data_IF_558727908355
#
_entry.id   IF_558727908355
#
_cell.length_a   1.000
_cell.length_b   1.000
_cell.length_c   1.000
_cell.angle_alpha   90.00
_cell.angle_beta   90.00
_cell.angle_gamma   90.00
#
_symmetry.space_group_name_H-M   'P 1'
#
loop_
_entity.id
_entity.type
_entity.pdbx_description
1 polymer ?
#
# COMPACT_ATOMS: atom_id res chain seq x y z
N UNK A 1 4.10 -5.76 29.29
CA UNK A 1 4.69 -6.46 28.76
C UNK A 1 5.18 -6.17 27.00
N UNK A 2 5.75 -5.46 26.35
CA UNK A 2 5.61 -5.04 24.97
C UNK A 2 5.67 -6.53 24.38
N UNK A 3 5.06 -7.22 23.34
CA UNK A 3 4.87 -8.52 22.90
C UNK A 3 6.03 -8.57 21.59
N UNK A 4 6.94 -9.31 21.95
CA UNK A 4 8.24 -9.03 21.00
C UNK A 4 7.66 -10.05 20.02
N UNK A 5 6.45 -11.10 19.83
CA UNK A 5 6.59 -11.59 18.53
C UNK A 5 5.25 -10.79 17.93
N UNK A 6 5.12 -9.47 18.04
CA UNK A 6 4.00 -8.74 17.14
C UNK A 6 4.66 -7.95 16.23
N UNK A 7 4.83 -8.14 15.01
CA UNK A 7 5.62 -8.14 13.71
C UNK A 7 5.37 -6.65 13.32
N UNK A 8 3.91 -6.14 14.14
CA UNK A 8 4.50 -4.68 14.06
C UNK A 8 5.55 -3.92 14.91
N UNK A 9 6.05 -4.46 16.07
CA UNK A 9 7.33 -3.87 16.77
C UNK A 9 8.21 -3.61 16.05
N UNK A 10 8.62 -4.07 15.03
CA UNK A 10 10.00 -3.63 14.23
C UNK A 10 9.64 -3.03 13.16
N UNK A 11 8.45 -1.98 12.91
CA UNK A 11 7.68 -0.69 12.58
C UNK A 11 8.61 0.42 12.88
N UNK A 12 8.90 1.25 12.07
CA UNK A 12 9.00 2.64 12.29
C UNK A 12 7.21 3.00 13.35
N UNK A 13 7.70 3.67 14.50
CA UNK A 13 6.48 4.11 15.31
C UNK A 13 5.37 4.44 14.22
N UNK A 14 5.27 5.19 13.31
CA UNK A 14 4.40 5.62 12.21
C UNK A 14 3.57 5.05 11.71
N UNK A 15 4.20 4.35 11.34
CA UNK A 15 3.96 2.99 10.18
C UNK A 15 3.00 2.16 11.11
N UNK A 16 3.17 1.33 12.93
CA UNK A 16 2.77 0.58 13.31
C UNK A 16 1.35 1.75 14.32
N UNK A 17 1.39 2.66 13.73
CA UNK A 17 0.55 3.51 14.53
C UNK A 17 -0.91 3.74 13.31
N UNK A 18 -0.45 3.42 12.24
CA UNK A 18 -0.81 3.55 10.82
C UNK A 18 -1.56 2.33 10.50
N UNK A 19 -1.33 0.83 10.70
CA UNK A 19 -1.85 -0.41 10.77
C UNK A 19 -2.90 -0.51 11.69
N UNK A 20 -2.41 0.35 12.96
CA UNK A 20 -3.40 0.49 14.18
C UNK A 20 -4.92 1.35 13.59
N UNK A 21 -4.77 2.84 12.49
CA UNK A 21 -5.21 3.42 12.26
C UNK A 21 -6.51 2.60 10.95
N UNK A 22 -5.61 1.60 10.56
CA UNK A 22 -6.31 0.84 9.30
C UNK A 22 -7.08 -0.14 10.07
N UNK A 23 -6.63 -0.60 10.84
CA UNK A 23 -7.38 -1.77 11.41
C UNK A 23 -8.42 -1.72 12.42
N UNK A 24 -8.49 -0.53 12.98
CA UNK A 24 -9.33 0.11 13.61
C UNK A 24 -10.79 0.90 13.03
N UNK A 25 -10.03 0.83 11.54
CA UNK A 25 -11.40 1.77 10.88
C UNK A 25 -11.91 0.78 10.33
N UNK A 26 -11.36 -0.74 9.91
CA UNK A 26 -11.93 -1.37 9.08
C UNK A 26 -12.76 -2.35 10.44
N UNK A 27 -12.46 -2.74 11.74
CA UNK A 27 -12.81 -3.27 12.41
C UNK A 27 -14.85 -2.69 12.96
N UNK A 28 -14.01 -1.33 13.23
CA UNK A 28 -14.90 -0.49 13.46
C UNK A 28 -16.56 0.42 13.21
N UNK A 29 -15.92 -0.43 11.53
CA UNK A 29 -16.75 -0.17 10.21
C UNK A 29 -17.93 -0.73 10.47
N UNK A 30 -19.11 -0.41 9.45
CA UNK A 30 -20.95 -0.92 9.38
C UNK A 30 -20.65 -1.19 7.80
N UNK A 31 -19.03 -1.24 7.11
CA UNK A 31 -19.42 -1.43 5.71
C UNK A 31 -17.25 -1.75 5.62
N UNK A 32 -17.05 -2.74 5.97
CA UNK A 32 -15.35 -2.93 5.96
C UNK A 32 -15.41 -2.97 4.97
N UNK A 33 -15.70 -3.68 4.00
CA UNK A 33 -15.50 -3.80 2.57
C UNK A 33 -15.44 -2.41 2.06
N UNK A 34 -15.74 -1.46 2.05
CA UNK A 34 -15.71 -0.03 1.83
C UNK A 34 -14.22 0.50 2.02
N UNK A 35 -14.10 0.16 3.41
CA UNK A 35 -12.91 0.43 4.28
C UNK A 35 -11.34 -0.06 3.51
N UNK A 36 -11.06 -1.11 3.19
CA UNK A 36 -10.65 -1.84 2.66
C UNK A 36 -10.17 -1.47 1.35
N UNK A 37 -11.82 -1.22 0.34
CA UNK A 37 -11.44 -0.84 -1.10
C UNK A 37 -10.76 0.52 -1.06
N UNK A 38 -10.71 1.58 -0.47
CA UNK A 38 -10.49 2.58 0.13
C UNK A 38 -8.80 2.61 0.41
N UNK A 39 -8.65 2.07 1.08
CA UNK A 39 -6.95 1.71 1.55
C UNK A 39 -6.31 1.13 0.18
N UNK A 40 -6.99 0.09 -0.23
CA UNK A 40 -5.91 -1.02 -1.10
C UNK A 40 -5.95 0.84 -2.48
N UNK A 41 -7.21 1.29 -3.02
CA UNK A 41 -6.78 2.22 -3.92
C UNK A 41 -5.69 3.76 -3.62
N UNK A 42 -6.16 3.66 -2.29
CA UNK A 42 -5.07 5.45 -1.88
C UNK A 42 -3.75 4.35 -2.19
N UNK A 43 -3.14 3.38 -1.90
CA UNK A 43 -1.61 2.61 -2.30
C UNK A 43 -1.61 2.00 -3.99
N UNK A 44 -2.81 1.92 -4.72
CA UNK A 44 -2.63 2.34 -5.99
C UNK A 44 -3.03 0.50 -6.79
N UNK A 45 -3.09 -0.47 -5.51
CA UNK A 45 -3.30 -1.97 -5.78
C UNK A 45 -4.42 -1.78 -6.16
N UNK A 46 -4.15 -2.55 -7.68
CA UNK A 46 -5.41 -3.23 -8.02
C UNK A 46 -6.27 -4.91 -7.37
N UNK A 47 -7.32 -4.78 -7.72
CA UNK A 47 -7.82 -5.76 -7.00
C UNK A 47 -7.53 -7.33 -7.46
N UNK A 48 -6.45 -7.40 -8.72
CA UNK A 48 -6.30 -8.48 -9.26
C UNK A 48 -4.94 -8.61 -8.28
N UNK A 49 -4.32 -7.92 -8.29
CA UNK A 49 -2.68 -7.75 -7.60
C UNK A 49 -3.03 -8.32 -5.98
N UNK A 50 -3.99 -7.39 -5.38
CA UNK A 50 -3.93 -7.82 -4.60
C UNK A 50 -4.96 -9.37 -4.02
N UNK A 51 -5.35 -9.96 -5.17
CA UNK A 51 -5.83 -11.02 -4.83
C UNK A 51 -4.65 -12.30 -5.16
N UNK A 52 -3.92 -11.75 -6.11
CA UNK A 52 -2.80 -12.71 -5.99
C UNK A 52 -1.49 -12.73 -4.63
N UNK A 53 -1.51 -11.18 -3.95
CA UNK A 53 -1.01 -11.12 -2.95
C UNK A 53 -2.10 -11.88 -1.19
N UNK A 54 -2.86 -12.06 -1.84
CA UNK A 54 -4.04 -13.07 -0.27
C UNK A 54 -3.89 -14.21 -0.82
N UNK A 55 -3.86 -14.70 -1.99
CA UNK A 55 -4.12 -16.01 -2.88
C UNK A 55 -5.69 -16.24 -2.71
N UNK A 56 -5.99 -15.45 -3.35
CA UNK A 56 -7.51 -16.18 -3.15
C UNK A 56 -8.12 -15.57 -4.77
N UNK A 57 -9.29 -15.81 -5.30
CA UNK A 57 -10.13 -15.45 -6.40
C UNK A 57 -10.18 -13.85 -6.45
N UNK A 58 -9.81 -13.35 -8.17
CA UNK A 58 -10.21 -12.03 -8.04
C UNK A 58 -11.58 -11.14 -7.47
N UNK A 59 -12.69 -12.19 -7.54
CA UNK A 59 -14.40 -12.09 -6.99
C UNK A 59 -14.57 -12.50 -5.73
N UNK A 60 -13.29 -12.45 -5.22
CA UNK A 60 -13.07 -12.51 -3.78
C UNK A 60 -12.65 -11.32 -3.02
N UNK A 61 -12.00 -10.86 -3.70
CA UNK A 61 -11.46 -9.15 -3.73
C UNK A 61 -12.84 -8.51 -3.82
N UNK A 62 -13.37 -8.47 -4.68
CA UNK A 62 -14.81 -7.53 -4.83
C UNK A 62 -16.02 -8.05 -4.93
N UNK A 63 -16.39 -9.15 -4.07
CA UNK A 63 -17.58 -9.25 -3.05
C UNK A 63 -17.11 -8.88 -1.77
N UNK A 64 -15.40 -8.70 -1.08
CA UNK A 64 -14.94 -8.18 0.28
C UNK A 64 -15.13 -7.05 -0.04
N UNK A 65 -15.07 -5.92 -0.81
CA UNK A 65 -15.11 -4.73 -1.06
C UNK A 65 -16.35 -4.19 -1.44
N UNK A 66 -17.26 -4.95 -1.60
CA UNK A 66 -19.03 -4.21 -1.58
C UNK A 66 -20.03 -5.25 -0.52
N UNK A 67 -18.92 -5.87 0.75
CA UNK A 67 -19.80 -5.85 1.79
C UNK A 67 -20.43 -7.02 1.49
N UNK A 68 -20.30 -7.99 0.19
CA UNK A 68 -21.11 -9.35 -0.31
C UNK A 68 -20.46 -10.42 0.57
N UNK A 69 -19.03 -10.41 1.04
CA UNK A 69 -18.14 -11.60 1.85
C UNK A 69 -17.90 -10.52 2.83
N UNK A 70 -17.78 -11.18 4.36
CA UNK A 70 -16.87 -10.69 5.48
C UNK A 70 -15.61 -10.97 5.21
N UNK A 71 -14.47 -10.06 5.25
CA UNK A 71 -13.27 -10.31 5.80
C UNK A 71 -13.04 -11.26 6.76
N UNK A 72 -12.05 -12.09 7.13
CA UNK A 72 -11.86 -12.72 8.22
C UNK A 72 -11.00 -12.64 8.71
N UNK A 73 -10.15 -12.51 10.00
CA UNK A 73 -8.98 -12.13 10.77
C UNK A 73 -7.20 -11.92 9.68
N UNK A 74 -7.65 -13.26 9.48
CA UNK A 74 -6.25 -14.02 8.54
C UNK A 74 -6.42 -12.75 6.97
N UNK A 75 -7.10 -12.63 6.48
CA UNK A 75 -7.55 -11.35 5.34
C UNK A 75 -7.23 -10.41 5.95
N UNK A 76 -7.94 -9.23 7.13
CA UNK A 76 -7.36 -8.29 7.41
C UNK A 76 -5.83 -8.13 7.77
N UNK A 77 -5.43 -8.93 7.99
CA UNK A 77 -4.05 -8.48 8.97
C UNK A 77 -2.94 -9.25 7.48
N UNK A 78 -3.15 -9.78 6.75
CA UNK A 78 -2.32 -9.82 5.19
C UNK A 78 -3.02 -8.67 4.45
N UNK A 79 -3.79 -7.65 4.62
CA UNK A 79 -3.90 -6.76 3.79
C UNK A 79 -3.82 -5.52 4.47
N UNK A 80 -3.80 -5.28 5.99
CA UNK A 80 -2.29 -4.16 6.76
C UNK A 80 -1.10 -4.62 6.03
N UNK A 81 -0.78 -5.63 6.56
CA UNK A 81 0.84 -5.74 6.21
C UNK A 81 1.10 -5.38 4.46
N UNK A 82 0.33 -6.04 3.85
CA UNK A 82 0.49 -5.55 1.96
C UNK A 82 0.35 -3.40 2.15
N UNK A 83 -0.25 -3.39 3.17
CA UNK A 83 -0.78 -2.06 2.81
C UNK A 83 0.54 -1.18 3.54
N UNK A 84 0.83 -1.33 4.66
CA UNK A 84 1.99 -0.88 5.01
C UNK A 84 3.18 -1.12 4.26
N UNK A 85 3.61 -2.36 3.81
CA UNK A 85 4.76 -2.32 3.08
C UNK A 85 4.78 -1.38 2.15
N UNK A 86 3.64 -1.38 1.34
CA UNK A 86 3.46 -0.79 0.29
C UNK A 86 3.43 1.28 0.50
N UNK A 87 2.92 1.29 1.39
CA UNK A 87 3.21 2.78 1.89
C UNK A 87 4.78 2.83 2.45
N UNK A 88 5.80 2.27 2.96
CA UNK A 88 7.00 2.15 3.45
C UNK A 88 7.75 2.26 2.57
N UNK A 89 7.62 1.51 1.16
CA UNK A 89 8.31 1.29 0.03
C UNK A 89 8.33 2.79 -0.51
N UNK A 90 7.13 3.10 -0.80
CA UNK A 90 6.77 4.67 -1.61
C UNK A 90 7.60 5.79 -0.78
N UNK A 91 7.31 5.81 0.46
CA UNK A 91 8.06 6.61 0.94
C UNK A 91 9.48 6.61 1.09
N UNK A 92 10.23 5.72 1.08
CA UNK A 92 11.89 5.70 1.09
C UNK A 92 11.79 5.62 -0.32
N UNK A 93 11.60 5.25 -1.59
CA UNK A 93 11.58 5.77 -3.25
C UNK A 93 11.56 7.04 -3.28
N UNK A 94 10.75 7.97 -2.93
CA UNK A 94 10.54 9.33 -2.99
C UNK A 94 11.50 10.13 -1.67
N UNK A 95 12.45 9.57 -1.20
CA UNK A 95 12.88 10.19 -0.09
C UNK A 95 14.27 9.85 -0.76
N UNK A 96 14.36 8.85 -1.41
CA UNK A 96 15.82 8.42 -2.34
C UNK A 96 15.88 9.11 -3.78
N UNK A 97 15.30 9.39 -4.59
CA UNK A 97 15.08 10.27 -5.52
C UNK A 97 14.82 11.69 -5.12
N UNK A 98 14.29 12.17 -4.37
CA UNK A 98 14.51 13.84 -4.26
C UNK A 98 16.46 13.24 -3.28
N UNK A 99 16.89 12.85 -2.94
CA UNK A 99 18.35 12.95 -2.93
C UNK A 99 19.01 12.63 -3.93
N UNK A 100 18.97 11.89 -5.22
CA UNK A 100 19.01 11.36 -6.15
C UNK A 100 20.40 10.28 -5.81
N UNK A 101 19.95 9.61 -4.66
CA UNK A 101 20.32 7.98 -3.80
C UNK A 101 20.26 7.38 -4.95
N UNK A 102 20.62 5.69 -5.03
CA UNK A 102 20.43 4.69 -5.25
C UNK A 102 19.61 4.26 -4.21
N UNK A 103 18.59 3.41 -5.07
CA UNK A 103 17.33 2.59 -4.03
C UNK A 103 18.16 1.51 -3.95
N UNK A 104 18.28 1.41 -2.24
CA UNK A 104 18.57 -0.14 -1.57
C UNK A 104 17.00 -0.09 -0.89
N UNK A 105 16.75 -1.09 -1.12
CA UNK A 105 15.37 -1.66 -0.40
C UNK A 105 15.37 -2.74 0.56
N UNK A 106 17.19 -3.31 0.94
CA UNK A 106 17.71 -4.79 1.35
C UNK A 106 17.20 -4.12 3.05
N UNK A 107 17.19 -3.03 3.29
CA UNK A 107 15.88 -3.46 4.93
C UNK A 107 14.37 -3.52 4.61
N UNK A 108 14.00 -3.21 3.74
CA UNK A 108 12.34 -3.26 3.64
C UNK A 108 12.13 -5.22 3.51
N UNK A 109 13.22 -5.51 2.74
CA UNK A 109 13.31 -6.94 2.73
C UNK A 109 13.16 -7.91 3.87
N UNK A 110 14.04 -7.30 4.82
CA UNK A 110 14.09 -7.84 6.21
C UNK A 110 12.93 -7.59 7.37
N UNK A 111 12.26 -6.35 6.70
CA UNK A 111 11.36 -5.94 7.38
C UNK A 111 9.62 -6.91 6.79
N UNK A 112 9.63 -7.11 6.02
CA UNK A 112 8.95 -8.03 4.83
C UNK A 112 8.71 -9.57 5.70
N UNK A 113 9.52 -9.92 6.34
CA UNK A 113 9.76 -11.39 7.13
C UNK A 113 9.19 -11.51 8.46
N UNK A 114 8.88 -10.12 8.95
CA UNK A 114 8.20 -10.22 10.06
C UNK A 114 6.94 -9.92 9.59
N UNK A 115 6.20 -9.11 8.88
CA UNK A 115 4.67 -9.53 8.20
C UNK A 115 4.62 -10.56 7.31
N UNK A 116 5.02 -11.49 8.01
CA UNK A 116 4.97 -13.15 6.96
C UNK A 116 4.32 -12.64 5.78
N UNK A 117 5.36 -11.66 4.98
CA UNK A 117 5.45 -11.76 3.69
C UNK A 117 6.40 -12.61 3.00
N UNK A 118 6.55 -12.97 2.05
CA UNK A 118 7.82 -14.05 1.41
C UNK A 118 8.37 -13.18 -0.11
N UNK A 119 9.50 -13.90 -0.56
CA UNK A 119 10.42 -13.14 -1.12
C UNK A 119 9.76 -12.63 -2.00
N UNK A 120 8.88 -13.18 -3.05
CA UNK A 120 7.74 -13.01 -4.24
C UNK A 120 6.96 -11.65 -3.53
N UNK A 121 6.39 -12.13 -2.78
CA UNK A 121 5.31 -11.05 -1.94
C UNK A 121 5.66 -9.49 -2.24
N UNK A 122 7.16 -9.78 -1.59
CA UNK A 122 7.57 -8.05 -1.41
C UNK A 122 8.30 -7.58 -2.67
N UNK A 123 8.62 -8.12 -3.67
CA UNK A 123 8.80 -8.30 -5.18
C UNK A 123 7.90 -7.62 -5.88
N UNK A 124 6.50 -7.67 -5.75
CA UNK A 124 5.09 -7.59 -6.36
C UNK A 124 5.21 -6.53 -5.97
N UNK A 125 4.97 -6.40 -4.59
CA UNK A 125 4.57 -5.16 -3.71
C UNK A 125 5.84 -4.01 -4.10
N UNK A 126 6.99 -3.99 -4.23
CA UNK A 126 7.92 -3.09 -4.19
C UNK A 126 7.71 -2.66 -6.08
N UNK A 127 7.75 -3.64 -6.65
CA UNK A 127 7.58 -3.08 -8.30
C UNK A 127 6.05 -2.02 -8.17
N UNK A 128 4.95 -3.19 -7.95
CA UNK A 128 3.48 -2.05 -7.97
C UNK A 128 3.25 -0.91 -7.06
N UNK A 129 4.75 -0.93 -6.31
CA UNK A 129 4.54 0.69 -4.97
C UNK A 129 5.02 1.76 -5.93
N UNK A 130 6.25 1.23 -6.73
CA UNK A 130 7.06 2.33 -7.36
C UNK A 130 6.60 2.31 -8.68
N UNK A 131 5.99 1.68 -9.46
CA UNK A 131 5.65 1.73 -10.53
C UNK A 131 4.34 2.77 -10.93
N UNK A 132 3.60 2.79 -9.54
CA UNK A 132 2.29 3.83 -8.73
C UNK A 132 2.49 4.74 -8.80
N UNK A 133 3.96 5.28 -8.17
CA UNK A 133 4.65 6.54 -7.67
C UNK A 133 4.88 7.04 -8.88
N UNK A 134 5.54 6.54 -9.94
CA UNK A 134 6.01 7.27 -11.05
C UNK A 134 4.81 7.32 -12.14
N UNK A 135 4.22 6.66 -12.48
CA UNK A 135 2.64 6.99 -12.84
C UNK A 135 1.64 8.24 -12.77
N UNK A 136 1.86 7.85 -11.31
CA UNK A 136 1.18 9.33 -10.33
C UNK A 136 1.84 10.57 -11.03
N UNK A 137 3.29 10.44 -10.66
CA UNK A 137 4.16 11.60 -10.81
C UNK A 137 4.30 12.28 -12.45
N UNK A 138 4.22 11.44 -12.93
CA UNK A 138 3.98 11.65 -14.23
C UNK A 138 3.05 12.23 -14.84
N UNK A 139 1.67 11.77 -14.54
CA UNK A 139 0.74 12.45 -14.72
C UNK A 139 0.39 13.83 -14.37
N UNK A 140 0.90 14.03 -12.92
CA UNK A 140 0.87 15.05 -12.23
C UNK A 140 1.99 16.64 -13.29
N UNK A 141 2.77 15.69 -13.72
CA UNK A 141 3.42 16.76 -14.86
C UNK A 141 2.23 17.34 -15.69
N UNK A 142 2.50 16.54 -16.12
CA UNK A 142 1.67 16.50 -17.76
C UNK A 142 0.44 17.58 -17.12
N UNK A 143 -0.49 17.64 -16.13
CA UNK A 143 -1.75 18.32 -15.74
C UNK A 143 -0.96 19.41 -15.46
N UNK A 144 0.52 19.91 -15.12
CA UNK A 144 0.85 20.78 -14.60
C UNK A 144 1.50 21.86 -16.22
N UNK A 145 1.86 20.99 -16.62
CA UNK A 145 2.39 21.70 -18.10
C UNK A 145 1.17 21.77 -19.35
N UNK A 146 0.02 20.82 -18.94
CA UNK A 146 -1.06 21.67 -19.94
C UNK A 146 -1.59 23.13 -19.36
N UNK A 147 -2.26 23.35 -17.44
CA UNK A 147 -2.36 24.12 -16.95
C UNK A 147 -1.60 25.70 -17.49
N UNK A 148 -0.38 25.50 -17.50
CA UNK A 148 0.68 26.33 -17.87
C UNK A 148 1.09 26.54 -19.24
N UNK A 149 0.81 25.48 -20.19
CA UNK A 149 0.50 26.16 -21.84
C UNK A 149 -0.66 26.40 -21.84
N UNK A 150 -1.79 26.76 -21.13
CA UNK A 150 -3.35 27.37 -21.67
C UNK A 150 -2.65 29.03 -21.20
N UNK A 151 -2.16 28.70 -20.01
CA UNK A 151 -1.70 30.63 -19.78
C UNK A 151 -0.98 31.33 -20.48
N UNK A 152 -0.21 30.56 -21.47
CA UNK A 152 0.57 31.52 -22.81
C UNK A 152 0.33 31.41 -23.96
N UNK A 153 -1.42 31.41 -24.42
CA UNK A 153 -1.82 31.28 -25.28
C UNK A 153 -3.04 32.34 -25.38
N UNK A 154 -3.45 32.68 -23.77
CA UNK A 154 -4.24 34.11 -23.32
C UNK A 154 -3.30 35.46 -23.24
N UNK A 155 -2.17 35.66 -23.73
CA UNK A 155 -1.39 36.79 -23.49
C UNK A 155 -1.03 37.43 -24.66
#
# INVERSE_FOLDING_TARGET
MVDEKNPLFFLPPRLNKKAEEIAGSIILSNSPGKVIKKFREKVGITQKELSDLIDVARETISRVENDKLKPNYKFIKKFINIIILSKAIREYYAKNESKKQNLDLTHLRVFSNNLDLTKSEFEDIAFSSVENYENRKKKFLEDLEAKNGYSNLDR
#
